data_IF_326246572529
#
_entry.id   IF_326246572529
#
_cell.length_a   1.000
_cell.length_b   1.000
_cell.length_c   1.000
_cell.angle_alpha   90.00
_cell.angle_beta   90.00
_cell.angle_gamma   90.00
#
_symmetry.space_group_name_H-M   'P 1'
#
loop_
_entity.id
_entity.type
_entity.pdbx_description
1 polymer ?
#
# COMPACT_ATOMS: atom_id res chain seq x y z
N UNK A 1 -9.72 -13.86 23.52
CA UNK A 1 -10.28 -14.66 22.22
C UNK A 1 -10.29 -13.58 20.77
N UNK A 2 -10.28 -13.60 19.76
CA UNK A 2 -9.59 -12.98 18.33
C UNK A 2 -9.64 -13.69 17.24
N UNK A 3 -10.66 -13.20 16.56
CA UNK A 3 -10.51 -13.38 15.13
C UNK A 3 -9.59 -13.94 14.61
N UNK A 4 -9.69 -15.21 14.19
CA UNK A 4 -8.74 -15.97 13.59
C UNK A 4 -8.52 -15.68 12.20
N UNK A 5 -7.37 -16.69 11.87
CA UNK A 5 -6.75 -16.19 10.38
C UNK A 5 -6.28 -17.28 9.38
N UNK A 6 -7.28 -17.69 8.14
CA UNK A 6 -6.76 -18.61 7.21
C UNK A 6 -5.97 -18.60 5.92
N UNK A 7 -4.90 -18.59 6.03
CA UNK A 7 -3.82 -18.53 4.56
C UNK A 7 -4.13 -19.91 3.61
N UNK A 8 -4.50 -19.56 2.69
CA UNK A 8 -4.73 -20.59 1.71
C UNK A 8 -3.48 -20.04 0.24
N UNK A 9 -3.58 -20.87 -0.01
CA UNK A 9 -2.30 -20.88 -1.41
C UNK A 9 -1.99 -21.76 -2.24
N UNK A 10 -1.57 -22.25 -2.92
CA UNK A 10 -1.17 -23.26 -4.24
C UNK A 10 -0.02 -23.42 -3.68
N UNK A 11 0.80 -22.68 -2.82
CA UNK A 11 2.22 -22.78 -2.69
C UNK A 11 2.06 -23.17 -0.62
N UNK A 12 2.82 -24.13 -0.53
CA UNK A 12 2.76 -24.21 1.08
C UNK A 12 3.97 -23.66 1.66
N UNK A 13 5.14 -22.61 0.92
CA UNK A 13 5.51 -21.81 1.04
C UNK A 13 5.44 -20.46 0.84
N UNK A 14 4.25 -20.14 -0.11
CA UNK A 14 3.42 -18.48 0.71
C UNK A 14 3.03 -18.57 1.49
N UNK A 15 2.01 -19.64 1.95
CA UNK A 15 0.93 -19.50 2.69
C UNK A 15 2.05 -19.42 4.30
N UNK A 16 2.91 -20.51 4.58
CA UNK A 16 3.55 -20.29 6.04
C UNK A 16 4.52 -18.89 5.63
N UNK A 17 4.93 -17.66 4.56
CA UNK A 17 5.69 -17.02 4.92
C UNK A 17 4.86 -15.70 5.11
N UNK A 18 3.25 -15.72 4.30
CA UNK A 18 2.46 -14.77 4.73
C UNK A 18 2.08 -14.79 6.06
N UNK A 19 1.99 -16.42 6.82
CA UNK A 19 1.76 -16.76 8.45
C UNK A 19 3.06 -15.75 9.24
N UNK A 20 4.11 -16.38 8.74
CA UNK A 20 5.35 -15.67 9.51
C UNK A 20 5.36 -14.10 9.72
N UNK A 21 5.28 -13.66 8.44
CA UNK A 21 5.13 -12.29 8.12
C UNK A 21 3.71 -11.24 9.07
N UNK A 22 3.06 -11.99 9.38
CA UNK A 22 1.50 -11.89 9.70
C UNK A 22 1.82 -11.62 11.76
N UNK A 23 2.71 -12.94 12.07
CA UNK A 23 2.77 -13.20 13.41
C UNK A 23 3.63 -12.22 13.98
N UNK A 24 4.82 -11.45 13.19
CA UNK A 24 5.84 -10.56 13.72
C UNK A 24 4.67 -9.22 14.04
N UNK A 25 3.59 -9.14 13.86
CA UNK A 25 2.74 -7.92 13.72
C UNK A 25 1.60 -7.78 14.45
N UNK A 26 1.09 -9.11 15.15
CA UNK A 26 0.48 -10.15 15.68
C UNK A 26 0.04 -11.49 16.32
N UNK A 27 0.93 -11.03 17.71
CA UNK A 27 1.27 -12.22 17.96
C UNK A 27 -0.27 -12.99 18.92
N UNK A 28 -0.55 -12.39 19.76
CA UNK A 28 -1.80 -13.51 20.04
C UNK A 28 -3.09 -13.92 19.05
N UNK A 29 -2.84 -13.52 17.62
CA UNK A 29 -4.02 -13.88 16.96
C UNK A 29 -3.67 -15.22 16.03
N UNK A 30 -4.10 -16.17 16.66
CA UNK A 30 -4.22 -17.66 15.76
C UNK A 30 -4.14 -17.32 14.26
N UNK A 31 -3.11 -17.72 13.55
CA UNK A 31 -2.88 -17.39 11.98
C UNK A 31 -2.80 -18.94 11.64
N UNK A 32 -3.28 -19.70 10.54
CA UNK A 32 -3.39 -20.56 10.01
C UNK A 32 -2.66 -20.89 8.84
N UNK A 33 -1.62 -21.79 8.35
CA UNK A 33 -1.47 -21.61 6.69
C UNK A 33 -1.61 -23.45 6.48
N UNK A 34 -2.65 -23.01 5.13
CA UNK A 34 -3.33 -24.20 4.58
C UNK A 34 -2.62 -24.45 2.70
N UNK A 35 -1.65 -24.32 2.00
CA UNK A 35 -0.88 -24.53 1.09
C UNK A 35 -0.69 -25.54 0.86
N UNK A 36 -0.51 -25.68 -0.66
CA UNK A 36 0.22 -26.86 -1.30
C UNK A 36 -1.05 -28.01 -1.09
N UNK A 37 -0.64 -29.06 -2.37
CA UNK A 37 -1.29 -30.65 -1.97
C UNK A 37 -0.66 -31.19 -0.74
N UNK A 38 -0.95 -32.56 -0.66
CA UNK A 38 -0.16 -33.39 0.54
C UNK A 38 0.94 -34.00 0.24
N UNK A 39 0.98 -34.49 -1.09
CA UNK A 39 2.57 -34.51 -1.44
C UNK A 39 3.86 -33.41 -1.37
N UNK A 40 3.16 -32.17 -1.22
CA UNK A 40 4.14 -30.82 -1.19
C UNK A 40 4.14 -30.35 -2.51
N UNK A 41 3.06 -30.95 -3.62
CA UNK A 41 3.30 -30.15 -5.06
C UNK A 41 2.79 -28.92 -4.85
N UNK A 42 3.17 -28.13 -5.67
CA UNK A 42 1.96 -26.94 -6.33
C UNK A 42 0.40 -27.11 -6.22
N UNK A 43 -0.52 -26.55 -5.64
CA UNK A 43 -2.44 -26.80 -5.19
C UNK A 43 -2.75 -26.83 -4.34
N UNK A 44 -4.08 -26.94 -3.77
CA UNK A 44 -4.99 -26.68 -3.06
C UNK A 44 -5.62 -28.00 -2.30
N UNK A 45 -5.20 -28.45 -1.25
CA UNK A 45 -6.41 -29.20 -0.29
C UNK A 45 -6.87 -29.44 -0.02
N UNK A 46 -8.37 -29.86 -0.11
CA UNK A 46 -9.68 -29.14 0.42
C UNK A 46 -9.48 -29.31 2.51
N UNK A 47 -8.69 -30.48 1.93
CA UNK A 47 -8.50 -31.50 3.76
C UNK A 47 -8.07 -30.33 4.73
N UNK A 48 -6.86 -29.72 3.41
CA UNK A 48 -5.78 -28.83 4.67
C UNK A 48 -6.54 -27.55 5.03
N UNK A 49 -7.20 -27.17 4.23
CA UNK A 49 -7.99 -25.92 4.37
C UNK A 49 -9.27 -26.05 5.35
N UNK A 50 -9.56 -27.46 5.54
CA UNK A 50 -10.85 -27.88 6.47
C UNK A 50 -10.08 -28.27 8.15
N UNK A 51 -9.03 -28.62 8.20
CA UNK A 51 -7.96 -28.79 9.01
C UNK A 51 -7.94 -27.30 9.34
N UNK A 52 -7.60 -26.38 8.53
CA UNK A 52 -6.82 -25.54 9.47
C UNK A 52 -7.98 -24.27 9.73
N UNK A 53 -8.94 -24.06 9.67
CA UNK A 53 -10.49 -23.63 9.75
C UNK A 53 -10.82 -24.04 11.26
N UNK A 54 -10.61 -25.32 11.35
CA UNK A 54 -11.09 -25.82 12.86
C UNK A 54 -9.63 -25.04 13.70
N UNK A 55 -8.95 -25.46 13.51
CA UNK A 55 -7.56 -24.83 13.78
C UNK A 55 -7.80 -23.64 14.46
N UNK A 56 -8.36 -22.78 13.33
CA UNK A 56 -8.20 -20.95 13.44
C UNK A 56 -9.31 -20.64 14.61
N UNK A 57 -10.89 -21.36 14.47
CA UNK A 57 -11.54 -21.12 15.29
C UNK A 57 -11.78 -21.47 16.80
N UNK A 58 -11.10 -19.57 16.98
CA UNK A 58 -11.38 -19.58 18.80
C UNK A 58 -12.83 -19.48 19.46
N UNK A 59 -13.50 -18.85 18.42
CA UNK A 59 -14.68 -18.64 18.88
C UNK A 59 -15.50 -17.02 18.73
N UNK A 60 -14.55 -16.25 17.33
CA UNK A 60 -15.13 -15.65 17.77
C UNK A 60 -14.75 -14.86 15.87
N UNK A 61 -14.87 -16.11 15.13
CA UNK A 61 -14.88 -16.44 14.13
C UNK A 61 -13.21 -16.42 12.96
N UNK A 62 -13.67 -16.84 11.49
CA UNK A 62 -12.28 -16.99 11.00
C UNK A 62 -12.49 -16.26 9.67
N UNK A 63 -11.26 -15.16 9.63
CA UNK A 63 -11.33 -14.71 8.21
C UNK A 63 -10.07 -15.89 7.18
N UNK A 64 -10.58 -16.37 5.90
CA UNK A 64 -9.78 -16.69 5.43
C UNK A 64 -9.43 -15.86 4.10
N UNK A 65 -7.99 -15.81 3.36
CA UNK A 65 -7.89 -15.25 2.82
C UNK A 65 -7.08 -15.96 1.59
N UNK A 66 -6.86 -15.94 -0.15
CA UNK A 66 -6.74 -16.68 -0.80
C UNK A 66 -5.49 -15.95 -1.88
N UNK A 67 -4.99 -16.85 -2.45
CA UNK A 67 -4.13 -16.52 -3.82
C UNK A 67 -4.44 -15.72 -5.19
N UNK A 68 -5.42 -17.04 -5.53
CA UNK A 68 -5.15 -17.04 -6.86
C UNK A 68 -6.71 -17.72 -6.94
N UNK A 69 -7.49 -17.80 -7.95
CA UNK A 69 -9.22 -17.95 -7.88
C UNK A 69 -9.40 -19.63 -8.14
N UNK A 70 -8.45 -20.20 -8.18
CA UNK A 70 -8.80 -21.70 -7.89
C UNK A 70 -8.83 -21.92 -6.24
N UNK A 71 -7.69 -21.27 -5.59
CA UNK A 71 -7.72 -21.55 -4.20
C UNK A 71 -8.57 -20.89 -3.62
N UNK A 72 -9.64 -19.52 -4.30
CA UNK A 72 -11.11 -19.61 -3.86
C UNK A 72 -11.96 -20.66 -3.80
N UNK A 73 -12.12 -21.14 -5.22
CA UNK A 73 -12.95 -21.90 -4.91
C UNK A 73 -12.64 -23.26 -4.20
N UNK A 74 -11.38 -23.84 -3.54
CA UNK A 74 -11.44 -25.01 -2.60
C UNK A 74 -11.90 -24.43 -1.25
N UNK A 75 -11.74 -23.42 -0.81
CA UNK A 75 -12.33 -22.46 0.08
C UNK A 75 -13.39 -22.36 0.13
N UNK A 76 -14.38 -22.04 -0.95
CA UNK A 76 -15.83 -22.37 -1.12
C UNK A 76 -16.14 -23.48 -0.63
N UNK A 77 -15.79 -24.44 -1.63
CA UNK A 77 -15.92 -25.69 -1.52
C UNK A 77 -16.05 -26.61 -0.39
N UNK A 78 -14.85 -25.70 0.89
CA UNK A 78 -14.55 -26.09 2.45
C UNK A 78 -15.31 -25.78 2.96
N UNK A 79 -16.39 -24.61 2.74
CA UNK A 79 -17.48 -23.74 3.55
C UNK A 79 -18.56 -24.23 3.15
N UNK A 80 -18.96 -24.79 2.37
CA UNK A 80 -19.66 -25.68 1.84
C UNK A 80 -20.16 -26.73 2.83
N UNK A 81 -18.88 -27.59 2.70
CA UNK A 81 -19.28 -29.18 3.32
C UNK A 81 -19.08 -28.82 4.35
N UNK A 82 -18.56 -27.55 5.52
CA UNK A 82 -19.14 -27.06 6.87
C UNK A 82 -20.63 -26.12 6.91
N UNK A 83 -21.26 -26.56 5.66
CA UNK A 83 -22.59 -26.11 5.94
C UNK A 83 -22.92 -24.95 5.79
N UNK A 84 -21.79 -23.53 5.04
CA UNK A 84 -21.40 -22.09 4.98
C UNK A 84 -21.97 -21.51 6.81
N UNK A 85 -20.93 -21.81 7.59
CA UNK A 85 -21.24 -21.74 8.60
C UNK A 85 -20.99 -19.35 9.05
N UNK A 86 -21.83 -19.07 9.61
CA UNK A 86 -21.41 -17.58 9.84
C UNK A 86 -20.52 -17.31 10.13
N UNK A 87 -20.11 -17.19 10.75
CA UNK A 87 -18.46 -17.15 11.80
C UNK A 87 -17.35 -16.94 10.80
N UNK A 88 -17.79 -17.58 9.58
CA UNK A 88 -16.38 -17.87 8.46
C UNK A 88 -16.72 -17.45 7.32
N UNK A 89 -15.65 -16.06 6.86
CA UNK A 89 -15.84 -15.27 5.90
C UNK A 89 -14.62 -15.20 5.15
N UNK A 90 -15.01 -15.43 3.68
CA UNK A 90 -13.80 -15.30 2.73
C UNK A 90 -13.37 -14.01 2.32
N UNK A 91 -12.02 -13.17 2.46
CA UNK A 91 -11.56 -11.46 2.31
C UNK A 91 -11.97 -11.94 0.72
N UNK A 92 -12.39 -11.00 0.41
CA UNK A 92 -11.67 -10.38 -1.33
C UNK A 92 -10.44 -9.31 -1.33
N UNK A 93 -8.87 -10.01 -1.29
CA UNK A 93 -8.24 -9.01 -0.69
C UNK A 93 -6.22 -9.60 -1.30
N UNK A 94 -5.53 -8.60 -1.42
CA UNK A 94 -4.36 -9.10 -1.60
C UNK A 94 -4.05 -10.16 -1.04
N UNK A 95 -3.25 -10.96 -0.88
CA UNK A 95 -3.07 -12.19 -0.02
C UNK A 95 -2.22 -11.83 1.10
N UNK A 96 -1.04 -10.77 0.77
CA UNK A 96 -0.20 -10.76 1.92
C UNK A 96 -0.64 -9.39 2.46
N UNK A 97 -0.81 -7.65 2.17
CA UNK A 97 -0.90 -6.97 2.56
C UNK A 97 -2.50 -7.16 3.44
N UNK A 98 -3.35 -7.57 2.74
CA UNK A 98 -5.01 -8.24 2.93
C UNK A 98 -4.52 -8.81 4.19
N UNK A 99 -3.75 -9.77 4.68
CA UNK A 99 -3.46 -11.15 6.20
C UNK A 99 -2.54 -10.27 6.67
N UNK A 100 -1.61 -9.09 6.72
CA UNK A 100 -1.02 -8.44 7.24
C UNK A 100 -2.12 -7.06 8.27
N UNK A 101 -3.04 -6.75 7.15
CA UNK A 101 -3.89 -5.87 7.58
C UNK A 101 -5.15 -6.22 8.62
N UNK A 102 -5.51 -7.82 8.00
CA UNK A 102 -6.75 -8.49 8.98
C UNK A 102 -5.92 -8.64 10.53
N UNK A 103 -4.65 -9.54 10.35
CA UNK A 103 -4.23 -9.85 11.34
C UNK A 103 -3.73 -8.49 12.62
N UNK A 104 -3.45 -7.38 12.25
CA UNK A 104 -3.25 -6.47 13.16
C UNK A 104 -4.54 -5.70 13.60
N UNK A 105 -5.62 -6.17 12.75
CA UNK A 105 -7.26 -5.77 13.31
C UNK A 105 -7.69 -6.78 13.63
N UNK A 106 -7.18 -7.82 13.89
CA UNK A 106 -7.95 -8.58 14.80
C UNK A 106 -6.70 -8.87 15.70
N UNK A 107 -5.86 -8.41 16.27
CA UNK A 107 -5.04 -8.38 17.61
C UNK A 107 -5.61 -7.29 18.00
N UNK A 108 -6.32 -6.15 17.67
CA UNK A 108 -7.11 -5.02 18.77
C UNK A 108 -8.42 -5.49 18.74
N UNK A 109 -8.88 -6.70 18.94
CA UNK A 109 -10.37 -7.36 19.26
C UNK A 109 -11.23 -6.74 18.31
N UNK A 110 -11.46 -6.75 16.91
CA UNK A 110 -12.09 -6.00 16.49
C UNK A 110 -13.02 -7.35 15.73
N UNK A 111 -14.37 -6.87 15.81
CA UNK A 111 -15.08 -8.26 15.34
C UNK A 111 -14.72 -8.15 13.80
N UNK A 112 -15.35 -9.88 13.17
CA UNK A 112 -14.86 -10.30 11.90
C UNK A 112 -15.26 -9.30 10.84
N UNK A 113 -16.51 -9.17 10.79
CA UNK A 113 -16.54 -7.61 9.77
C UNK A 113 -15.89 -6.85 9.22
N UNK A 114 -15.22 -6.17 10.58
CA UNK A 114 -14.21 -5.38 10.71
C UNK A 114 -12.91 -5.60 10.20
N UNK A 115 -12.17 -6.85 10.36
CA UNK A 115 -11.32 -7.49 10.31
C UNK A 115 -11.08 -7.61 8.94
N UNK A 116 -12.38 -8.46 8.16
CA UNK A 116 -12.65 -8.36 6.72
C UNK A 116 -12.40 -7.20 5.90
N UNK A 117 -12.68 -6.15 6.75
CA UNK A 117 -12.89 -5.03 5.76
C UNK A 117 -11.75 -4.36 5.73
N UNK A 118 -10.94 -4.30 6.69
CA UNK A 118 -9.51 -3.93 6.63
C UNK A 118 -8.56 -5.32 5.32
N UNK A 119 -9.06 -6.31 5.36
CA UNK A 119 -8.14 -6.71 4.62
C UNK A 119 -8.59 -6.47 3.26
N UNK A 120 -9.76 -6.53 2.69
CA UNK A 120 -10.52 -6.09 1.38
C UNK A 120 -9.89 -4.51 1.51
N UNK A 121 -9.64 -3.60 2.34
CA UNK A 121 -9.09 -2.21 1.92
C UNK A 121 -7.67 -2.45 2.09
N UNK A 122 -7.23 -2.96 2.36
CA UNK A 122 -5.49 -3.10 2.42
C UNK A 122 -4.67 -1.96 1.37
N UNK A 123 -5.25 -2.44 -0.13
CA UNK A 123 -4.74 -1.84 -0.66
C UNK A 123 -5.50 -0.43 -1.23
N UNK A 124 -6.51 0.20 -0.64
CA UNK A 124 -7.33 1.26 -0.70
C UNK A 124 -6.56 2.35 0.09
N UNK A 125 -6.58 3.92 -1.01
CA UNK A 125 -5.47 4.81 -0.52
C UNK A 125 -6.06 5.04 0.77
N UNK A 126 -5.08 4.94 2.15
CA UNK A 126 -5.95 5.22 3.69
C UNK A 126 -5.86 4.45 4.43
N UNK A 127 -5.97 2.66 4.34
CA UNK A 127 -5.95 1.67 4.82
C UNK A 127 -4.48 1.18 5.44
N UNK A 128 -3.67 0.75 4.62
CA UNK A 128 -2.32 0.43 4.67
C UNK A 128 -1.36 0.26 3.62
N UNK A 129 -0.69 1.07 3.09
CA UNK A 129 0.82 0.43 2.58
C UNK A 129 0.35 -0.02 1.49
N UNK A 130 0.73 0.42 0.41
CA UNK A 130 0.66 0.26 -1.00
C UNK A 130 2.47 0.11 -1.58
N UNK A 131 2.52 -0.81 -2.21
CA UNK A 131 3.82 -1.37 -2.19
C UNK A 131 3.95 -0.75 -3.79
N UNK A 132 4.75 0.25 -3.73
CA UNK A 132 5.48 0.86 -5.26
C UNK A 132 6.40 0.20 -6.00
N UNK A 133 5.62 -1.36 -6.55
CA UNK A 133 6.48 -1.73 -8.06
C UNK A 133 6.79 -1.09 -8.72
N UNK A 134 8.46 0.10 -8.30
CA UNK A 134 8.65 0.48 -10.07
C UNK A 134 8.45 -0.20 -11.22
N UNK A 135 7.51 0.74 -11.72
CA UNK A 135 7.25 0.03 -13.75
C UNK A 135 8.56 0.69 -14.11
N UNK A 136 9.37 -0.97 -14.65
CA UNK A 136 10.55 -0.97 -15.37
C UNK A 136 10.00 -0.28 -16.83
N UNK A 137 10.11 0.45 -17.42
CA UNK A 137 9.72 0.45 -18.58
C UNK A 137 10.81 -0.24 -19.30
N UNK A 138 10.53 -1.39 -20.00
CA UNK A 138 11.08 -2.18 -21.18
C UNK A 138 12.31 -3.17 -21.02
N UNK A 139 11.61 -4.50 -20.98
CA UNK A 139 12.96 -5.52 -21.33
C UNK A 139 11.69 -6.45 -21.89
N UNK A 140 11.29 -6.15 -23.08
CA UNK A 140 11.84 -7.39 -24.23
C UNK A 140 11.95 -6.63 -25.60
N UNK A 141 12.93 -6.10 -26.05
CA UNK A 141 13.09 -5.73 -27.36
C UNK A 141 14.34 -5.54 -27.66
N UNK A 142 15.12 -6.10 -27.99
CA UNK A 142 16.44 -6.00 -28.55
C UNK A 142 17.17 -4.60 -29.56
N UNK A 143 18.10 -3.97 -29.07
CA UNK A 143 18.94 -3.46 -30.10
C UNK A 143 19.95 -2.71 -29.33
N UNK A 144 21.15 -2.83 -29.70
CA UNK A 144 22.46 -2.06 -28.55
C UNK A 144 22.96 -0.68 -28.84
N UNK A 145 23.21 -0.43 -28.01
CA UNK A 145 23.86 1.46 -27.85
C UNK A 145 24.39 1.91 -28.90
N UNK A 146 23.75 3.37 -28.75
CA UNK A 146 24.46 4.54 -29.53
C UNK A 146 23.26 5.40 -29.56
N UNK A 147 24.08 7.33 -29.66
CA UNK A 147 24.68 7.86 -28.47
C UNK A 147 23.69 9.03 -28.18
N UNK A 148 24.65 10.12 -27.50
CA UNK A 148 23.71 11.43 -26.40
C UNK A 148 23.60 12.24 -27.90
N UNK A 149 22.42 12.82 -27.80
CA UNK A 149 22.70 14.42 -28.56
C UNK A 149 21.50 14.73 -28.04
N UNK A 150 21.20 16.17 -28.38
CA UNK A 150 21.79 16.92 -27.28
C UNK A 150 20.61 18.15 -26.04
N UNK A 151 20.97 18.84 -25.74
CA UNK A 151 19.42 19.62 -24.96
C UNK A 151 18.71 20.70 -25.87
N UNK A 152 17.58 20.30 -25.55
CA UNK A 152 16.23 21.33 -25.90
C UNK A 152 16.05 21.96 -24.44
N UNK A 153 15.80 23.40 -24.77
CA UNK A 153 15.59 24.88 -23.69
C UNK A 153 14.26 24.31 -22.99
N UNK A 154 13.56 25.41 -22.45
CA UNK A 154 12.83 25.85 -21.83
C UNK A 154 11.64 25.52 -22.62
N UNK A 155 10.61 24.78 -22.37
CA UNK A 155 9.14 25.33 -22.66
C UNK A 155 8.44 26.10 -22.10
N UNK A 156 8.14 27.33 -22.60
CA UNK A 156 7.41 28.45 -21.52
C UNK A 156 5.89 27.51 -21.15
N UNK A 157 5.43 27.91 -20.28
CA UNK A 157 4.46 27.61 -19.39
C UNK A 157 3.62 28.22 -19.75
N UNK A 158 1.79 27.71 -19.43
CA UNK A 158 0.93 28.44 -19.62
C UNK A 158 0.86 29.03 -18.91
N UNK A 159 -0.14 30.71 -19.62
CA UNK A 159 -0.33 31.80 -18.38
C UNK A 159 -0.72 31.08 -17.04
N UNK A 160 -0.56 32.20 -15.68
CA UNK A 160 -0.86 31.77 -14.33
C UNK A 160 -2.69 32.24 -14.65
N UNK A 161 -3.26 31.67 -14.14
CA UNK A 161 -4.72 31.86 -13.71
C UNK A 161 -5.35 32.77 -12.55
N UNK A 162 -5.73 34.32 -12.69
CA UNK A 162 -6.31 34.50 -11.67
C UNK A 162 -6.65 33.84 -10.41
N UNK A 163 -5.59 33.72 -9.17
CA UNK A 163 -6.01 32.87 -7.76
C UNK A 163 -4.80 32.00 -7.96
N UNK A 164 -4.16 31.85 -8.90
CA UNK A 164 -3.33 30.80 -8.35
C UNK A 164 -1.77 31.28 -7.91
N UNK A 165 -0.89 31.24 -6.48
CA UNK A 165 -0.33 31.19 -5.72
C UNK A 165 1.25 30.46 -6.84
N UNK A 166 2.95 31.20 -7.04
CA UNK A 166 3.33 30.00 -8.05
C UNK A 166 4.44 29.87 -6.97
N UNK A 167 5.16 29.20 -6.71
CA UNK A 167 6.86 29.62 -6.07
C UNK A 167 8.19 28.41 -7.07
N UNK A 168 9.01 28.88 -6.97
CA UNK A 168 10.55 27.48 -7.43
C UNK A 168 11.20 27.60 -6.48
N UNK A 169 11.43 26.51 -6.19
CA UNK A 169 12.29 26.33 -4.40
C UNK A 169 13.46 24.84 -4.42
N UNK A 170 14.56 25.29 -4.06
CA UNK A 170 15.47 23.88 -4.76
C UNK A 170 15.72 23.14 -3.01
N UNK A 171 15.78 21.79 -3.64
CA UNK A 171 15.89 20.86 -2.34
C UNK A 171 17.63 20.80 -2.36
N UNK A 172 17.39 21.23 -0.71
CA UNK A 172 18.80 20.92 -0.15
C UNK A 172 18.78 19.59 0.60
N UNK A 173 18.26 18.56 0.62
CA UNK A 173 18.28 17.60 1.42
C UNK A 173 18.90 16.38 1.26
N UNK A 174 20.10 15.96 1.41
CA UNK A 174 20.79 14.59 0.55
C UNK A 174 19.91 13.54 -0.14
N UNK A 175 19.45 13.25 0.99
CA UNK A 175 18.43 11.90 -0.18
C UNK A 175 17.00 12.53 -0.60
N UNK A 176 16.33 13.74 -0.82
CA UNK A 176 15.75 14.39 -1.80
C UNK A 176 14.58 14.83 -0.84
N UNK A 177 13.31 14.42 -1.69
CA UNK A 177 11.88 14.66 -1.29
C UNK A 177 11.30 12.92 -1.18
N UNK A 178 12.42 12.30 -0.11
CA UNK A 178 11.70 10.70 0.42
C UNK A 178 10.79 11.07 1.18
N UNK A 179 10.34 9.74 1.74
CA UNK A 179 8.78 8.91 2.66
C UNK A 179 8.78 10.40 3.83
N UNK A 180 10.20 11.03 4.40
CA UNK A 180 10.09 11.62 6.00
C UNK A 180 9.52 13.31 5.66
N UNK A 181 10.30 14.01 4.75
CA UNK A 181 10.11 15.04 3.97
C UNK A 181 8.44 14.80 3.63
N UNK A 182 8.30 14.27 2.37
CA UNK A 182 6.84 14.05 1.83
C UNK A 182 5.80 14.03 2.93
N UNK A 183 5.99 13.51 3.88
CA UNK A 183 4.48 13.01 4.43
C UNK A 183 4.72 14.34 5.57
N UNK A 184 5.48 14.92 5.76
CA UNK A 184 5.64 16.12 6.84
C UNK A 184 5.05 17.03 5.94
N UNK A 185 5.28 17.33 4.46
CA UNK A 185 4.77 18.04 3.28
C UNK A 185 3.53 17.77 3.54
N UNK A 186 2.97 16.92 2.63
CA UNK A 186 2.01 16.34 2.68
C UNK A 186 0.66 16.17 3.71
N UNK A 187 1.31 16.00 4.64
CA UNK A 187 0.25 16.41 6.48
C UNK A 187 -0.24 17.54 6.58
N UNK A 188 0.83 18.34 6.66
CA UNK A 188 0.60 19.39 6.67
C UNK A 188 -0.64 20.55 5.71
N UNK A 189 -0.06 20.20 4.45
CA UNK A 189 -0.83 20.47 3.16
C UNK A 189 -2.20 19.53 3.56
N UNK A 190 -2.50 18.75 3.77
CA UNK A 190 -3.50 18.31 3.81
C UNK A 190 -4.49 18.73 4.74
N UNK A 191 -4.29 19.04 5.72
CA UNK A 191 -5.12 20.22 6.80
C UNK A 191 -5.68 21.22 5.92
N UNK A 192 -5.27 22.14 5.01
CA UNK A 192 -5.84 22.86 4.62
C UNK A 192 -6.41 22.46 3.48
N UNK A 193 -7.40 24.34 3.22
CA UNK A 193 -8.54 24.35 2.20
C UNK A 193 -7.62 24.77 0.69
N UNK A 194 -7.01 23.92 0.21
CA UNK A 194 -5.50 24.39 -0.66
C UNK A 194 -5.83 23.39 -2.19
N UNK A 195 -5.99 23.05 -3.07
CA UNK A 195 -5.70 22.59 -4.38
C UNK A 195 -4.31 22.93 -4.61
N UNK A 196 -3.38 22.26 -4.12
CA UNK A 196 -1.80 22.15 -4.66
C UNK A 196 -1.02 21.06 -5.45
N UNK A 197 0.01 21.51 -5.83
CA UNK A 197 0.57 20.45 -7.55
C UNK A 197 2.32 21.22 -7.00
N UNK A 198 3.33 20.34 -7.05
CA UNK A 198 4.36 20.30 -6.91
C UNK A 198 5.39 19.41 -8.22
N UNK A 199 6.00 20.29 -9.21
CA UNK A 199 5.84 19.59 -10.43
C UNK A 199 5.16 18.59 -11.05
N UNK A 200 4.15 19.31 -11.01
CA UNK A 200 2.42 18.72 -12.06
C UNK A 200 2.16 17.25 -11.45
N UNK A 201 2.24 17.03 -9.77
CA UNK A 201 1.66 16.14 -9.19
C UNK A 201 1.22 17.09 -8.01
N UNK A 202 -0.04 16.09 -7.01
CA UNK A 202 -0.58 16.45 -6.07
C UNK A 202 0.12 16.87 -4.75
N UNK A 203 0.35 17.63 -4.17
CA UNK A 203 1.58 18.03 -2.79
C UNK A 203 0.60 17.43 -1.36
N UNK A 204 -0.81 17.78 -1.29
CA UNK A 204 -1.15 17.04 -0.25
C UNK A 204 -1.13 15.69 -0.56
N UNK A 205 -0.35 14.66 -1.66
CA UNK A 205 -0.34 13.40 -1.53
C UNK A 205 1.46 12.97 -1.88
N UNK A 206 1.47 12.25 -0.49
CA UNK A 206 3.19 12.28 0.20
C UNK A 206 3.58 10.95 -0.81
N UNK A 207 2.69 10.23 -1.45
CA UNK A 207 3.29 9.30 -2.46
C UNK A 207 3.37 9.85 -3.53
N UNK A 208 2.91 10.70 -4.65
CA UNK A 208 3.00 11.65 -5.64
C UNK A 208 3.90 12.24 -5.29
N UNK A 209 4.44 13.25 -4.22
CA UNK A 209 5.69 13.70 -3.98
C UNK A 209 7.32 12.85 -3.82
N UNK A 210 6.94 11.97 -3.20
CA UNK A 210 7.75 10.78 -3.39
C UNK A 210 8.30 10.34 -5.26
N UNK A 211 6.82 10.13 -5.62
CA UNK A 211 7.15 9.91 -7.06
C UNK A 211 7.84 10.56 -8.12
N UNK A 212 7.88 11.80 -7.48
CA UNK A 212 8.63 12.94 -8.23
C UNK A 212 10.49 12.21 -7.85
N UNK A 213 10.96 11.63 -7.45
CA UNK A 213 12.32 11.43 -7.62
C UNK A 213 13.42 12.47 -7.56
N UNK A 214 12.65 13.20 -6.56
CA UNK A 214 13.56 14.61 -6.54
C UNK A 214 14.57 14.85 -5.75
N UNK A 215 15.75 14.73 -6.06
CA UNK A 215 16.63 14.55 -5.44
C UNK A 215 17.18 16.06 -4.81
N UNK A 216 18.53 15.78 -4.36
CA UNK A 216 19.57 17.16 -3.40
C UNK A 216 19.66 17.54 -5.25
N UNK A 217 19.27 19.21 -5.02
CA UNK A 217 19.45 20.18 -5.97
C UNK A 217 18.13 20.26 -7.06
N UNK A 218 17.34 19.42 -7.15
CA UNK A 218 16.04 18.97 -7.83
C UNK A 218 15.14 20.67 -7.75
N UNK A 219 14.66 21.44 -8.64
CA UNK A 219 14.11 22.29 -8.50
C UNK A 219 12.41 22.07 -8.50
N UNK A 220 11.62 22.07 -7.42
CA UNK A 220 10.43 22.20 -7.29
C UNK A 220 9.63 23.25 -7.67
N UNK A 221 8.78 23.42 -9.08
CA UNK A 221 7.95 23.76 -9.33
C UNK A 221 6.51 24.00 -8.41
N UNK A 222 6.15 24.84 -7.79
CA UNK A 222 4.68 24.85 -7.19
C UNK A 222 3.96 25.49 -7.07
N UNK A 223 2.47 25.56 -7.20
CA UNK A 223 1.15 26.01 -8.05
C UNK A 223 0.47 25.56 -7.13
N UNK A 224 -0.42 26.24 -6.79
CA UNK A 224 -1.25 26.15 -5.32
C UNK A 224 -2.53 27.26 -5.67
N UNK A 225 -3.63 26.75 -5.50
CA UNK A 225 -4.85 27.88 -5.84
C UNK A 225 -6.46 26.88 -4.48
N UNK A 226 -6.80 28.71 -4.42
CA UNK A 226 -7.91 28.10 -3.07
C UNK A 226 -7.78 28.60 -2.31
N UNK A 227 -8.46 29.01 -0.97
CA UNK A 227 -8.67 29.63 0.21
C UNK A 227 -7.07 29.86 0.75
N UNK A 228 -6.56 28.68 0.99
CA UNK A 228 -5.08 28.53 1.53
C UNK A 228 -3.98 28.82 0.76
N UNK A 229 -4.18 28.98 -0.86
CA UNK A 229 -3.07 28.95 -1.80
C UNK A 229 -1.65 29.35 -0.60
N UNK A 230 -1.96 31.02 -0.48
CA UNK A 230 -0.53 31.77 -0.24
C UNK A 230 0.18 31.20 1.04
N UNK A 231 -1.01 30.53 2.07
CA UNK A 231 -0.27 29.55 3.14
C UNK A 231 0.18 28.59 2.70
N UNK A 232 -0.34 28.10 1.82
CA UNK A 232 0.22 26.36 1.29
C UNK A 232 1.61 26.63 0.70
N UNK A 233 1.56 27.89 -0.13
CA UNK A 233 3.52 27.87 -0.59
C UNK A 233 4.06 28.19 -0.09
N UNK A 234 3.75 29.07 0.85
CA UNK A 234 4.98 29.58 2.27
C UNK A 234 5.42 28.78 3.39
N UNK A 235 4.48 27.72 3.41
CA UNK A 235 4.58 26.54 4.20
C UNK A 235 5.67 25.48 3.32
N UNK A 236 5.38 25.50 2.11
CA UNK A 236 6.19 24.37 1.20
C UNK A 236 7.81 25.49 1.20
N UNK A 237 7.97 26.48 0.85
CA UNK A 237 9.18 27.20 1.02
C UNK A 237 9.65 27.16 2.48
N UNK A 238 9.09 27.19 3.43
CA UNK A 238 9.66 26.87 4.78
C UNK A 238 9.82 26.16 5.22
N UNK A 239 9.71 25.08 4.62
CA UNK A 239 9.55 23.51 4.92
C UNK A 239 11.33 23.02 4.14
N UNK A 240 10.82 23.53 2.68
CA UNK A 240 12.59 22.86 2.16
C UNK A 240 13.44 24.08 2.46
N UNK A 241 13.65 25.08 2.49
CA UNK A 241 14.05 25.83 3.73
C UNK A 241 15.23 25.24 4.58
N UNK A 242 13.98 24.79 5.69
CA UNK A 242 14.75 24.19 7.27
C UNK A 242 15.16 22.90 6.54
N UNK A 243 15.16 22.28 5.06
CA UNK A 243 15.61 20.66 5.44
C UNK A 243 15.17 19.29 5.68
N UNK A 244 13.23 20.21 6.09
CA UNK A 244 12.54 19.44 6.45
C UNK A 244 13.00 19.29 8.23
N UNK A 245 13.87 20.32 8.80
CA UNK A 245 14.53 19.39 10.08
C UNK A 245 15.26 18.39 9.79
N UNK A 246 16.10 17.96 8.89
CA UNK A 246 16.94 17.05 8.76
C UNK A 246 18.43 17.26 8.38
N UNK A 247 18.59 18.67 8.51
CA UNK A 247 20.16 19.44 8.26
C UNK A 247 20.26 20.52 9.38
#
# INVERSE_FOLDING_TARGET
MSVGLVIVSHSAQLAAGVVELAAQMAKEVTLVAAGGMDDGGIGTSLEKVMEALERADTGDGVLVLTDLGSAVMTAESALEFLGNPENIRLANAALVEGAVAAAVTAQGGAPLAAVQHAAETALTPGAATALELGSVPGALSGQGPMPAGPAAGPAAGPAAEPGTVTAQLTLINPMGLHARPAAVLAGELGAMDVEIEINGVDGQSVMMLMALGAGQGTELAVSATGPDAQRAVELVRSKVEAGFGEI
#
